data_IF_384186022422
#
_entry.id   IF_384186022422
#
_cell.length_a   1.000
_cell.length_b   1.000
_cell.length_c   1.000
_cell.angle_alpha   90.00
_cell.angle_beta   90.00
_cell.angle_gamma   90.00
#
_symmetry.space_group_name_H-M   'P 1'
#
loop_
_entity.id
_entity.type
_entity.pdbx_description
1 polymer ?
#
# COMPACT_ATOMS: atom_id res chain seq x y z
N UNK A 1 17.70 13.49 -3.33
CA UNK A 1 17.20 12.45 -2.32
C UNK A 1 17.21 11.01 -3.01
N UNK A 2 17.24 9.72 -2.90
CA UNK A 2 18.12 8.28 -3.57
C UNK A 2 16.75 7.77 -3.20
N UNK A 3 16.06 7.14 -4.79
CA UNK A 3 14.94 6.18 -4.64
C UNK A 3 15.60 5.38 -4.70
N UNK A 4 14.18 4.55 -3.78
CA UNK A 4 14.68 2.77 -3.99
C UNK A 4 13.22 1.95 -4.19
N UNK A 5 13.92 1.43 -5.15
CA UNK A 5 12.49 -0.18 -5.28
C UNK A 5 12.04 -1.05 -3.72
N UNK A 6 11.01 -0.88 -3.34
CA UNK A 6 10.32 -2.05 -2.57
C UNK A 6 9.84 -2.39 -3.47
N UNK A 7 10.33 -4.09 -3.07
CA UNK A 7 9.54 -5.19 -3.80
C UNK A 7 8.72 -5.56 -2.91
N UNK A 8 7.14 -5.34 -2.92
CA UNK A 8 6.23 -6.20 -2.20
C UNK A 8 5.90 -7.28 -2.54
N UNK A 9 5.17 -8.43 -1.78
CA UNK A 9 4.37 -9.64 -2.63
C UNK A 9 3.27 -9.38 -2.03
N UNK A 10 2.04 -9.13 -2.43
CA UNK A 10 0.68 -9.74 -1.98
C UNK A 10 -0.01 -10.31 -1.56
N UNK A 11 -0.27 -10.57 -0.11
CA UNK A 11 -0.43 -12.07 0.65
C UNK A 11 -1.65 -12.55 0.36
N UNK A 12 -2.44 -11.40 -0.33
CA UNK A 12 -3.90 -12.41 -1.35
C UNK A 12 -3.32 -13.33 -2.43
N UNK A 13 -3.52 -12.23 -3.74
CA UNK A 13 -2.61 -12.75 -4.95
C UNK A 13 -1.27 -13.69 -5.53
N UNK A 14 -0.51 -13.01 -4.30
CA UNK A 14 0.71 -13.45 -4.51
C UNK A 14 1.85 -12.78 -5.76
N UNK A 15 1.05 -11.72 -6.33
CA UNK A 15 2.08 -11.42 -7.51
C UNK A 15 2.94 -10.91 -6.44
N UNK A 16 4.33 -10.30 -7.08
CA UNK A 16 4.98 -9.37 -6.59
C UNK A 16 5.29 -7.73 -7.61
N UNK A 17 5.05 -6.44 -6.84
CA UNK A 17 4.91 -5.30 -6.90
C UNK A 17 5.85 -4.16 -6.31
N UNK A 18 6.33 -3.88 -7.26
CA UNK A 18 7.80 -2.80 -7.05
C UNK A 18 7.30 -1.49 -6.72
N UNK A 19 7.11 -1.11 -6.10
CA UNK A 19 6.94 0.63 -5.48
C UNK A 19 8.47 1.27 -5.25
N UNK A 20 8.16 2.59 -5.88
CA UNK A 20 9.78 3.37 -6.04
C UNK A 20 9.56 4.18 -4.88
N UNK A 21 10.41 4.54 -3.74
CA UNK A 21 10.18 4.96 -2.23
C UNK A 21 11.47 6.01 -2.72
N UNK A 22 11.59 7.16 -1.52
CA UNK A 22 12.52 7.83 -1.72
C UNK A 22 12.98 7.10 -0.19
N UNK A 23 14.22 6.95 -0.26
CA UNK A 23 15.47 6.40 1.18
C UNK A 23 14.88 6.95 2.93
N UNK A 24 15.05 8.25 2.38
CA UNK A 24 14.99 8.82 3.69
C UNK A 24 13.30 8.59 4.23
N UNK A 25 12.50 8.67 3.05
CA UNK A 25 10.95 8.33 3.60
C UNK A 25 10.47 7.10 4.73
N UNK A 26 11.16 6.03 3.01
CA UNK A 26 10.96 4.75 3.93
C UNK A 26 11.57 4.20 5.00
N UNK A 27 12.84 4.90 5.60
CA UNK A 27 13.18 4.98 7.40
C UNK A 27 12.23 6.13 8.27
N UNK A 28 11.76 7.04 7.41
CA UNK A 28 10.40 7.82 8.61
C UNK A 28 9.55 7.29 8.73
N UNK A 29 9.12 6.21 8.21
CA UNK A 29 7.62 4.86 8.06
C UNK A 29 8.35 3.66 9.14
N UNK A 30 9.34 3.14 8.92
CA UNK A 30 10.24 2.48 9.41
C UNK A 30 10.64 2.65 11.49
N UNK A 31 10.69 3.81 11.38
CA UNK A 31 10.70 4.65 12.70
C UNK A 31 9.37 5.38 13.26
N UNK A 32 8.17 5.09 12.39
CA UNK A 32 6.32 4.94 13.08
C UNK A 32 5.86 5.74 12.43
N UNK A 33 6.36 6.57 11.15
CA UNK A 33 5.85 7.64 10.77
C UNK A 33 4.72 7.02 10.29
N UNK A 34 3.31 8.05 9.76
CA UNK A 34 2.21 7.25 9.66
C UNK A 34 2.54 7.58 7.66
N UNK A 35 2.10 6.39 6.83
CA UNK A 35 2.28 6.25 5.68
C UNK A 35 2.21 7.22 4.58
N UNK A 36 0.96 8.07 5.09
CA UNK A 36 0.61 9.72 4.39
C UNK A 36 1.41 10.62 4.76
N UNK A 37 2.23 10.46 5.87
CA UNK A 37 3.35 11.30 6.17
C UNK A 37 4.36 10.91 5.36
N UNK A 38 4.97 9.66 5.53
CA UNK A 38 6.30 9.27 4.55
C UNK A 38 6.14 9.23 3.31
N UNK A 39 5.28 8.50 2.96
CA UNK A 39 5.29 8.70 1.20
C UNK A 39 3.65 9.40 0.67
N UNK A 40 3.93 10.81 0.81
CA UNK A 40 2.68 11.58 0.12
C UNK A 40 2.43 11.53 -1.33
N UNK A 41 3.62 11.00 -2.00
CA UNK A 41 3.85 11.31 -3.41
C UNK A 41 3.24 9.73 -3.74
N UNK A 42 3.20 8.56 -3.30
CA UNK A 42 2.51 7.00 -3.63
C UNK A 42 0.60 7.13 -3.69
N UNK A 43 -0.08 6.96 -4.47
CA UNK A 43 -1.46 6.38 -4.34
C UNK A 43 -1.83 6.15 -3.12
N UNK A 44 -3.07 6.15 -2.97
CA UNK A 44 -3.84 5.07 -1.74
C UNK A 44 -3.35 3.69 -2.11
N UNK A 45 -3.46 3.04 -3.06
CA UNK A 45 -2.89 1.20 -3.36
C UNK A 45 -1.74 0.97 -2.90
N UNK A 46 -0.75 1.93 -3.53
CA UNK A 46 0.43 1.44 -3.44
C UNK A 46 1.22 1.74 -1.41
N UNK A 47 -0.02 3.17 -0.83
CA UNK A 47 0.35 2.92 0.46
C UNK A 47 -0.01 2.02 0.92
N UNK A 48 -1.57 1.14 0.73
CA UNK A 48 -2.18 0.03 1.20
C UNK A 48 -0.85 -1.07 0.90
N UNK A 49 -0.62 -1.26 -0.41
CA UNK A 49 0.39 -2.13 -0.47
C UNK A 49 1.91 -2.82 0.62
N UNK A 50 2.12 -1.21 1.02
CA UNK A 50 2.98 -1.11 1.46
C UNK A 50 2.92 -1.24 3.77
N UNK A 51 1.70 -1.19 3.44
CA UNK A 51 1.27 -1.18 5.12
C UNK A 51 0.59 -2.73 5.49
N UNK A 52 -0.19 -3.18 4.57
CA UNK A 52 -0.84 -4.72 4.85
C UNK A 52 -0.29 -5.39 4.00
N UNK A 53 0.56 -5.53 2.97
CA UNK A 53 0.69 -6.11 1.84
C UNK A 53 -0.36 -7.42 1.06
N UNK A 54 -1.48 -5.63 0.94
CA UNK A 54 -2.51 -6.36 0.34
C UNK A 54 -2.63 -4.86 -1.33
N UNK A 55 -2.38 -5.71 -2.31
CA UNK A 55 -2.14 -4.36 -3.89
C UNK A 55 -3.73 -3.84 -4.20
N UNK A 56 -3.74 -2.43 -4.04
CA UNK A 56 -5.27 -2.17 -4.71
C UNK A 56 -6.24 -3.37 -5.27
N UNK A 57 -6.14 -3.73 -6.44
CA UNK A 57 -6.58 -5.08 -6.69
C UNK A 57 -7.56 -6.22 -5.97
N UNK A 58 -6.71 -6.41 -5.07
CA UNK A 58 -7.27 -7.62 -4.13
C UNK A 58 -8.08 -6.61 -2.67
N UNK A 59 -7.49 -5.56 -2.32
CA UNK A 59 -8.13 -4.75 -1.50
C UNK A 59 -9.64 -4.43 -2.05
N UNK A 60 -9.45 -3.41 -3.09
CA UNK A 60 -11.35 -3.13 -3.80
C UNK A 60 -12.04 -4.91 -3.75
N UNK A 61 -11.07 -5.90 -3.92
CA UNK A 61 -11.94 -7.03 -4.48
C UNK A 61 -12.66 -7.81 -2.77
N UNK A 62 -12.10 -7.02 -1.65
CA UNK A 62 -12.03 -7.63 -0.33
C UNK A 62 -13.35 -6.47 0.13
N UNK A 63 -13.59 -5.54 -0.44
CA UNK A 63 -15.01 -4.91 -0.05
C UNK A 63 -15.44 -4.01 -1.18
N UNK A 64 -15.51 -5.15 -2.25
CA UNK A 64 -16.03 -4.39 -3.65
C UNK A 64 -17.45 -5.42 -2.96
N UNK A 65 -17.74 -6.30 -2.14
CA UNK A 65 -18.93 -7.18 -1.44
C UNK A 65 -19.73 -6.59 -0.37
N UNK A 66 -19.12 -5.35 -0.03
CA UNK A 66 -19.86 -4.28 0.70
C UNK A 66 -21.23 -3.47 -0.49
N UNK A 67 -21.03 -3.65 -1.82
CA UNK A 67 -22.54 -3.12 -2.10
C UNK A 67 -23.37 -3.79 -2.60
N UNK A 68 -23.71 -5.00 -1.65
CA UNK A 68 -24.84 -5.92 -2.00
C UNK A 68 -25.84 -6.49 -0.59
N UNK A 69 -25.98 -5.47 0.14
CA UNK A 69 -26.38 -5.04 0.93
C UNK A 69 -27.25 -3.53 1.98
N UNK A 70 -27.78 -3.02 1.37
CA UNK A 70 -29.34 -2.46 2.05
C UNK A 70 -29.60 -2.13 3.73
N UNK A 71 -30.35 -0.97 3.23
CA UNK A 71 -30.83 0.18 3.93
C UNK A 71 -31.47 -0.84 5.20
N UNK A 72 -30.16 -0.68 6.50
CA UNK A 72 -31.16 -0.97 7.45
C UNK A 72 -30.56 0.13 8.90
#
# INVERSE_FOLDING_TARGET
>A
MTVTKLDVKCMSCKAEKTVEVQRQDLKAYEEGAHAQHAFPYLSADERELIISNICGECFDKIFADEDEEDEG
#
